data_IF_870727261627
#
_entry.id   IF_870727261627
#
_cell.length_a   1.000
_cell.length_b   1.000
_cell.length_c   1.000
_cell.angle_alpha   90.00
_cell.angle_beta   90.00
_cell.angle_gamma   90.00
#
_symmetry.space_group_name_H-M   'P 1'
#
loop_
_entity.id
_entity.type
_entity.pdbx_description
1 polymer ?
#
# COMPACT_ATOMS: atom_id res chain seq x y z
N UNK A 1 16.49 22.45 -13.77
CA UNK A 1 16.22 22.29 -12.04
C UNK A 1 15.43 20.80 -12.45
N UNK A 2 16.05 19.73 -12.73
CA UNK A 2 15.95 18.45 -12.64
C UNK A 2 16.90 17.71 -11.67
N UNK A 3 16.52 17.80 -10.25
CA UNK A 3 17.37 17.20 -9.19
C UNK A 3 17.49 15.64 -8.56
N UNK A 4 16.41 15.12 -9.58
CA UNK A 4 15.62 14.34 -9.44
C UNK A 4 16.48 12.74 -9.82
N UNK A 5 16.66 13.19 -11.18
CA UNK A 5 17.20 12.26 -12.25
C UNK A 5 18.42 12.32 -12.27
N UNK A 6 19.13 13.48 -11.92
CA UNK A 6 20.56 13.62 -11.76
C UNK A 6 20.89 12.79 -10.67
N UNK A 7 20.23 12.72 -9.29
CA UNK A 7 20.84 11.67 -8.32
C UNK A 7 20.57 10.56 -8.71
N UNK A 8 19.13 9.75 -9.27
CA UNK A 8 19.11 9.02 -9.88
C UNK A 8 20.30 7.65 -10.84
N UNK A 9 21.25 8.83 -11.52
CA UNK A 9 22.00 8.76 -12.77
C UNK A 9 23.48 8.64 -11.51
N UNK A 10 23.22 9.39 -10.82
CA UNK A 10 24.61 9.40 -9.81
C UNK A 10 25.00 8.21 -8.87
N UNK A 11 23.45 7.26 -8.26
CA UNK A 11 23.62 6.34 -7.12
C UNK A 11 22.54 5.42 -8.11
N UNK A 12 22.79 5.09 -9.11
CA UNK A 12 21.74 3.81 -9.54
C UNK A 12 20.90 2.66 -8.72
N UNK A 13 21.96 1.73 -8.32
CA UNK A 13 21.74 1.02 -7.29
C UNK A 13 20.72 1.55 -6.17
N UNK A 14 20.95 2.41 -5.38
CA UNK A 14 20.49 2.95 -4.50
C UNK A 14 19.06 3.40 -4.31
N UNK A 15 18.86 4.08 -5.73
CA UNK A 15 17.50 4.29 -6.68
C UNK A 15 16.86 2.83 -6.63
N UNK A 16 17.34 2.07 -7.18
CA UNK A 16 16.95 0.49 -7.19
C UNK A 16 16.41 -0.15 -5.44
N UNK A 17 16.80 0.30 -4.64
CA UNK A 17 16.93 -0.20 -3.19
C UNK A 17 15.67 0.36 -2.42
N UNK A 18 15.64 1.86 -2.82
CA UNK A 18 14.50 2.58 -2.25
C UNK A 18 13.48 2.29 -2.82
N UNK A 19 13.36 2.30 -4.46
CA UNK A 19 12.63 1.89 -5.08
C UNK A 19 11.54 0.84 -4.72
N UNK A 20 12.35 -0.49 -4.55
CA UNK A 20 11.86 -1.86 -4.27
C UNK A 20 11.24 -1.51 -3.00
N UNK A 21 11.77 -0.64 -1.78
CA UNK A 21 11.18 -0.65 -0.70
C UNK A 21 9.93 -0.24 -0.96
N UNK A 22 9.77 0.81 -1.17
CA UNK A 22 8.73 2.32 -0.81
C UNK A 22 7.79 0.71 -2.40
N UNK A 23 7.84 0.43 -3.19
CA UNK A 23 6.83 -0.71 -3.84
C UNK A 23 6.58 -1.66 -2.57
N UNK A 24 7.31 -2.52 -2.27
CA UNK A 24 6.97 -3.18 -1.01
C UNK A 24 5.80 -2.51 0.05
N UNK A 25 6.27 -1.42 0.64
CA UNK A 25 5.50 -0.77 1.40
C UNK A 25 3.82 -0.87 0.80
N UNK A 26 3.76 0.26 -0.15
CA UNK A 26 2.57 0.31 -0.89
C UNK A 26 2.16 -1.01 -1.15
N UNK A 27 2.74 -2.15 -2.10
CA UNK A 27 1.91 -3.05 -2.05
C UNK A 27 1.37 -4.34 -1.07
N UNK A 28 2.40 -4.47 0.21
CA UNK A 28 1.89 -4.38 1.03
C UNK A 28 0.30 -3.85 2.02
N UNK A 29 0.10 -2.38 1.77
CA UNK A 29 -0.55 -1.63 2.19
C UNK A 29 -2.29 -2.30 1.66
N UNK A 30 -1.42 -2.34 0.08
CA UNK A 30 -2.91 -2.69 -0.86
C UNK A 30 -3.51 -4.11 -0.76
N UNK A 31 -2.21 -4.99 -0.42
CA UNK A 31 -2.96 -6.48 0.35
C UNK A 31 -3.43 -6.77 1.71
N UNK A 32 -3.33 -5.60 2.66
CA UNK A 32 -3.85 -5.92 4.02
C UNK A 32 -5.16 -5.08 3.76
N UNK A 33 -5.21 -4.39 2.49
CA UNK A 33 -6.27 -3.65 2.76
C UNK A 33 -7.77 -4.61 1.86
N UNK A 34 -7.28 -5.21 0.98
CA UNK A 34 -8.14 -6.57 0.18
C UNK A 34 -8.48 -7.17 1.39
N UNK A 35 -7.59 -7.78 1.89
CA UNK A 35 -7.98 -9.05 2.88
C UNK A 35 -8.48 -8.49 3.85
N UNK A 36 -8.34 -7.24 4.59
CA UNK A 36 -9.41 -6.45 5.70
C UNK A 36 -10.62 -6.35 5.79
N UNK A 37 -10.69 -5.93 3.81
CA UNK A 37 -12.17 -5.49 2.90
C UNK A 37 -13.35 -7.14 2.70
N UNK A 38 -12.42 -8.09 2.60
CA UNK A 38 -12.75 -9.33 2.55
C UNK A 38 -13.40 -9.49 3.75
N UNK A 39 -12.21 -9.68 4.92
CA UNK A 39 -12.45 -10.35 6.41
C UNK A 39 -13.68 -10.17 6.97
N UNK A 40 -13.86 -8.22 6.72
CA UNK A 40 -15.25 -7.29 6.82
C UNK A 40 -16.51 -7.50 6.06
N UNK A 41 -16.25 -8.23 5.35
CA UNK A 41 -17.74 -8.69 4.53
C UNK A 41 -18.19 -9.59 5.00
N UNK A 42 -16.98 -10.61 4.96
CA UNK A 42 -18.07 -11.94 5.49
C UNK A 42 -18.34 -11.82 6.90
N UNK A 43 -17.26 -11.06 8.25
CA UNK A 43 -18.18 -10.76 9.58
C UNK A 43 -19.73 -10.37 9.22
N UNK A 44 -19.67 -9.69 8.42
CA UNK A 44 -21.10 -8.33 7.75
C UNK A 44 -22.07 -9.59 7.67
N UNK A 45 -21.99 -10.42 6.55
CA UNK A 45 -23.13 -11.46 6.29
C UNK A 45 -23.29 -12.48 7.20
N UNK A 46 -22.44 -12.89 7.83
CA UNK A 46 -22.72 -13.65 9.19
C UNK A 46 -23.23 -12.72 10.44
N UNK A 47 -23.49 -11.63 10.70
CA UNK A 47 -23.89 -10.68 11.38
C UNK A 47 -24.96 -10.54 10.87
N UNK A 48 -25.28 -10.21 9.83
CA UNK A 48 -26.67 -10.18 8.89
C UNK A 48 -27.65 -11.69 9.31
N UNK A 49 -27.18 -12.78 8.97
CA UNK A 49 -27.67 -13.64 8.81
C UNK A 49 -28.20 -14.31 10.65
N UNK A 50 -27.42 -13.59 11.60
CA UNK A 50 -27.71 -13.43 12.96
C UNK A 50 -28.48 -12.81 13.29
N UNK A 51 -28.95 -11.32 12.61
CA UNK A 51 -29.76 -10.74 12.83
C UNK A 51 -29.31 -9.22 13.68
N UNK A 52 -27.99 -8.78 14.04
CA UNK A 52 -27.05 -8.14 14.29
C UNK A 52 -26.45 -7.00 13.18
N UNK A 53 -26.24 -6.11 13.73
CA UNK A 53 -26.12 -4.86 13.21
C UNK A 53 -24.46 -5.04 12.39
N UNK A 54 -24.39 -4.40 11.22
CA UNK A 54 -22.84 -4.62 10.82
C UNK A 54 -21.86 -3.55 11.32
N UNK A 55 -20.47 -4.47 11.16
CA UNK A 55 -19.70 -3.37 11.62
C UNK A 55 -18.97 -2.78 10.57
N UNK A 56 -19.14 -1.45 10.66
CA UNK A 56 -18.37 -0.38 9.76
C UNK A 56 -17.31 -0.33 9.72
N UNK A 57 -16.18 -0.60 10.64
CA UNK A 57 -14.22 -0.12 10.09
C UNK A 57 -13.93 -1.77 10.77
N UNK A 58 -12.40 -1.81 10.15
CA UNK A 58 -12.00 -2.98 10.68
C UNK A 58 -11.44 -2.99 12.45
N UNK A 59 -11.56 -0.91 12.80
CA UNK A 59 -11.14 -1.02 14.45
C UNK A 59 -12.44 -1.65 15.17
N UNK A 60 -13.52 -1.49 14.40
CA UNK A 60 -14.78 -2.32 15.56
C UNK A 60 -14.64 -3.73 15.33
N UNK A 61 -14.35 -4.48 14.43
CA UNK A 61 -14.26 -5.74 13.81
C UNK A 61 -13.12 -6.24 15.11
N UNK A 62 -11.88 -5.60 14.71
CA UNK A 62 -10.96 -6.12 15.81
C UNK A 62 -9.95 -5.23 16.28
N UNK A 63 -10.62 -5.06 17.11
CA UNK A 63 -10.32 -4.05 17.91
C UNK A 63 -9.00 -4.24 18.89
N UNK A 64 -8.27 -5.58 18.85
CA UNK A 64 -6.83 -6.32 19.90
C UNK A 64 -5.80 -5.75 18.72
N UNK A 65 -6.13 -5.53 17.51
CA UNK A 65 -5.02 -5.07 16.33
C UNK A 65 -5.01 -3.72 16.04
N UNK A 66 -3.69 -3.23 15.49
CA UNK A 66 -3.45 -1.57 14.95
C UNK A 66 -3.57 -2.05 13.52
N UNK A 67 -5.10 -1.34 13.46
CA UNK A 67 -5.53 -1.37 12.29
C UNK A 67 -5.03 -0.24 11.57
N UNK A 68 -4.69 0.78 12.37
CA UNK A 68 -4.17 2.55 11.78
C UNK A 68 -3.61 2.63 10.65
N UNK A 69 -3.12 1.55 10.35
CA UNK A 69 -2.18 1.33 9.10
C UNK A 69 -2.78 0.40 7.57
N UNK A 70 -3.79 -0.05 7.85
CA UNK A 70 -4.44 -0.39 7.02
C UNK A 70 -5.40 0.32 5.85
N UNK A 71 -5.66 0.87 4.93
CA UNK A 71 -6.40 1.79 4.24
C UNK A 71 -7.53 1.29 3.80
N UNK A 72 -8.43 1.67 4.77
CA UNK A 72 -10.43 1.08 4.88
C UNK A 72 -10.89 2.31 3.58
N UNK A 73 -10.38 3.66 3.64
CA UNK A 73 -11.12 4.78 2.40
C UNK A 73 -10.29 4.44 1.31
N UNK A 74 -11.19 5.32 0.48
CA UNK A 74 -10.55 5.50 -0.81
C UNK A 74 -9.66 6.16 -0.66
N UNK A 75 -9.29 7.45 0.35
CA UNK A 75 -8.19 8.10 0.36
C UNK A 75 -6.82 7.20 0.82
N UNK A 76 -7.22 6.37 1.54
CA UNK A 76 -5.76 5.35 2.06
C UNK A 76 -5.49 4.56 0.70
N UNK A 77 -6.53 4.08 0.42
CA UNK A 77 -6.16 3.65 -1.03
C UNK A 77 -5.33 3.92 -2.05
N UNK A 78 -5.59 5.53 -2.59
CA UNK A 78 -5.03 6.25 -3.41
C UNK A 78 -3.61 6.40 -2.91
N UNK A 79 -3.32 6.88 -1.55
CA UNK A 79 -1.85 6.23 -1.26
C UNK A 79 -1.22 5.42 -1.40
N UNK A 80 -1.48 4.45 -0.95
CA UNK A 80 -0.93 3.15 -1.13
C UNK A 80 -0.87 2.56 -2.69
N UNK A 81 -1.81 3.29 -3.68
CA UNK A 81 -1.59 3.40 -5.10
C UNK A 81 -0.16 4.23 -5.90
N UNK A 82 -0.28 5.76 -5.29
CA UNK A 82 0.52 6.21 -5.28
C UNK A 82 2.15 5.51 -4.55
N UNK A 83 2.34 5.16 -3.82
CA UNK A 83 3.42 4.49 -3.32
C UNK A 83 4.25 3.36 -4.28
N UNK A 84 2.93 2.52 -4.99
CA UNK A 84 3.64 1.46 -5.75
C UNK A 84 3.56 1.97 -6.97
N UNK A 85 3.20 3.52 -7.13
CA UNK A 85 3.47 3.96 -8.67
C UNK A 85 5.44 4.17 -8.91
N UNK A 86 5.22 5.30 -7.47
CA UNK A 86 6.37 5.84 -7.05
C UNK A 86 7.33 4.79 -7.44
N UNK A 87 7.43 3.89 -6.53
CA UNK A 87 7.88 2.74 -6.44
C UNK A 87 8.95 1.92 -7.37
N UNK A 88 7.73 1.82 -8.60
CA UNK A 88 7.82 1.35 -9.71
C UNK A 88 8.60 1.90 -10.78
N UNK A 89 8.12 3.66 -10.68
CA UNK A 89 9.01 4.65 -11.50
C UNK A 89 10.59 4.44 -11.45
N UNK A 90 10.89 4.78 -9.53
CA UNK A 90 12.45 4.70 -9.11
C UNK A 90 13.26 3.68 -9.26
N UNK A 91 12.68 2.80 -9.53
CA UNK A 91 13.47 0.99 -9.79
C UNK A 91 13.40 1.20 -11.70
N UNK A 92 12.44 1.91 -11.93
CA UNK A 92 12.22 1.42 -13.72
C UNK A 92 13.46 2.62 -13.81
N UNK A 93 13.43 3.71 -13.73
CA UNK A 93 14.83 4.75 -13.32
C UNK A 93 16.18 4.33 -13.34
N UNK A 94 16.05 3.90 -12.29
CA UNK A 94 17.77 3.27 -11.60
C UNK A 94 18.06 2.31 -12.41
N UNK A 95 17.19 1.24 -12.85
CA UNK A 95 17.58 0.16 -13.90
C UNK A 95 18.20 0.69 -15.20
N UNK A 96 17.46 1.42 -15.82
CA UNK A 96 17.82 2.37 -16.78
C UNK A 96 19.11 2.93 -17.03
N UNK A 97 19.34 3.74 -15.73
CA UNK A 97 20.58 3.96 -15.12
C UNK A 97 21.64 3.48 -14.93
N UNK A 98 21.21 2.55 -14.77
CA UNK A 98 22.13 1.00 -14.42
C UNK A 98 23.16 0.30 -15.50
N UNK A 99 22.28 0.66 -16.59
CA UNK A 99 22.61 -0.39 -17.81
C UNK A 99 22.91 0.79 -18.61
N UNK A 100 23.15 2.48 -18.59
CA UNK A 100 24.05 2.89 -19.24
C UNK A 100 25.12 3.30 -18.78
#
# INVERSE_FOLDING_TARGET
MDRIPTLIALHPRRSIVIGKAVLLVGAVMVLCAVFARSSLAGLNEERARAGLSALRTLAEAFPAYPTWFVPETVLGFGIAAALVVAGTTLVTLGEKAAKR
#
